data_IF_274432214256
#
_entry.id   IF_274432214256
#
_cell.length_a   1.000
_cell.length_b   1.000
_cell.length_c   1.000
_cell.angle_alpha   90.00
_cell.angle_beta   90.00
_cell.angle_gamma   90.00
#
_symmetry.space_group_name_H-M   'P 1'
#
loop_
_entity.id
_entity.type
_entity.pdbx_description
1 polymer ?
#
# COMPACT_ATOMS: atom_id res chain seq x y z
N UNK A 1 14.88 -14.96 2.36
CA UNK A 1 13.90 -14.07 1.53
C UNK A 1 13.75 -14.30 0.27
N UNK A 2 12.81 -15.21 -0.31
CA UNK A 2 12.71 -15.67 -1.93
C UNK A 2 13.32 -14.66 -2.76
N UNK A 3 13.97 -14.97 -3.74
CA UNK A 3 15.06 -14.02 -4.98
C UNK A 3 13.70 -13.36 -5.83
N UNK A 4 12.65 -14.29 -5.80
CA UNK A 4 11.67 -13.59 -6.70
C UNK A 4 10.60 -12.49 -6.03
N UNK A 5 10.57 -12.42 -4.64
CA UNK A 5 9.99 -11.90 -3.44
C UNK A 5 10.70 -10.03 -3.67
N UNK A 6 11.91 -10.22 -3.44
CA UNK A 6 13.08 -9.60 -3.80
C UNK A 6 12.72 -8.34 -4.94
N UNK A 7 13.27 -9.35 -6.29
CA UNK A 7 12.41 -8.50 -7.67
C UNK A 7 11.74 -7.73 -7.51
N UNK A 8 10.60 -8.44 -7.09
CA UNK A 8 8.97 -7.91 -7.19
C UNK A 8 8.90 -7.07 -6.54
N UNK A 9 9.41 -6.99 -5.05
CA UNK A 9 9.22 -5.66 -3.96
C UNK A 9 9.93 -4.37 -5.09
N UNK A 10 11.03 -4.62 -5.06
CA UNK A 10 12.38 -3.60 -5.74
C UNK A 10 11.42 -2.94 -6.99
N UNK A 11 10.77 -3.67 -7.79
CA UNK A 11 9.73 -3.14 -8.97
C UNK A 11 8.76 -2.39 -8.61
N UNK A 12 8.04 -2.84 -7.17
CA UNK A 12 6.82 -1.90 -6.73
C UNK A 12 7.14 -0.83 -6.23
N UNK A 13 8.51 -0.76 -5.68
CA UNK A 13 9.16 0.17 -4.92
C UNK A 13 9.86 1.27 -6.41
N UNK A 14 10.25 1.39 -7.43
CA UNK A 14 10.29 1.89 -8.51
C UNK A 14 9.63 2.60 -9.21
N UNK A 15 7.92 1.82 -9.19
CA UNK A 15 6.91 2.45 -9.85
C UNK A 15 6.04 3.10 -8.78
N UNK A 16 6.17 3.14 -7.62
CA UNK A 16 6.19 4.38 -6.85
C UNK A 16 6.83 5.09 -6.71
N UNK A 17 7.75 4.85 -6.72
CA UNK A 17 9.17 6.52 -6.50
C UNK A 17 9.24 7.37 -8.03
N UNK A 18 8.68 5.91 -9.11
CA UNK A 18 8.68 7.14 -10.74
C UNK A 18 7.31 7.36 -10.82
N UNK A 19 6.21 7.24 -9.98
CA UNK A 19 4.82 7.25 -9.96
C UNK A 19 4.32 6.70 -11.57
N UNK A 20 4.97 5.52 -11.82
CA UNK A 20 4.56 4.48 -12.84
C UNK A 20 3.63 3.82 -12.54
N UNK A 21 2.93 3.05 -13.68
CA UNK A 21 2.18 2.30 -13.41
C UNK A 21 2.50 0.80 -13.75
N UNK A 22 2.59 0.11 -12.23
CA UNK A 22 3.16 -2.14 -12.91
C UNK A 22 1.80 -2.57 -13.65
N UNK A 23 2.30 -3.10 -14.95
CA UNK A 23 1.48 -3.86 -15.42
C UNK A 23 0.95 -5.15 -14.36
N UNK A 24 0.19 -5.48 -15.14
CA UNK A 24 -0.95 -6.40 -13.88
C UNK A 24 0.09 -7.62 -13.37
N UNK A 25 0.40 -7.91 -12.07
CA UNK A 25 0.94 -8.78 -11.93
C UNK A 25 0.40 -10.24 -11.92
N UNK A 26 1.10 -11.06 -11.91
CA UNK A 26 0.75 -12.73 -12.77
C UNK A 26 0.30 -13.26 -11.14
N UNK A 27 -1.05 -13.92 -11.14
CA UNK A 27 -1.98 -14.43 -9.88
C UNK A 27 -0.78 -15.61 -9.30
N UNK A 28 -0.08 -15.89 -10.35
CA UNK A 28 0.92 -17.14 -9.97
C UNK A 28 2.03 -16.54 -8.87
N UNK A 29 2.16 -15.65 -9.08
CA UNK A 29 3.26 -14.50 -8.02
C UNK A 29 2.71 -14.54 -6.50
N UNK A 30 1.01 -14.24 -6.50
CA UNK A 30 0.63 -13.47 -5.48
C UNK A 30 -0.57 -14.13 -5.22
N UNK A 31 -0.64 -15.12 -5.22
CA UNK A 31 -1.85 -16.68 -5.03
C UNK A 31 -1.56 -16.90 -3.36
N UNK A 32 -0.76 -16.55 -3.14
CA UNK A 32 -0.83 -17.07 -1.15
C UNK A 32 -0.84 -15.14 -0.59
N UNK A 33 -1.53 -15.34 0.33
CA UNK A 33 -1.49 -13.78 0.98
C UNK A 33 0.08 -13.32 1.64
N UNK A 34 0.47 -14.67 2.69
CA UNK A 34 1.41 -14.05 2.87
C UNK A 34 2.66 -13.90 2.19
N UNK A 35 2.99 -14.57 0.88
CA UNK A 35 3.48 -14.18 -0.25
C UNK A 35 3.25 -12.50 -1.00
N UNK A 36 2.38 -12.65 -0.72
CA UNK A 36 2.03 -11.32 -1.27
C UNK A 36 2.36 -9.81 -0.22
N UNK A 37 1.88 -10.09 1.63
CA UNK A 37 2.27 -9.67 2.02
C UNK A 37 3.90 -9.00 2.26
N UNK A 38 4.54 -10.28 1.98
CA UNK A 38 6.30 -9.77 2.16
C UNK A 38 7.10 -9.27 0.88
N UNK A 39 6.13 -9.28 0.23
CA UNK A 39 6.27 -8.42 -1.47
C UNK A 39 6.16 -7.22 -0.63
N UNK A 40 5.06 -6.35 -0.44
CA UNK A 40 4.50 -4.91 -0.03
C UNK A 40 6.17 -4.95 0.94
N UNK A 41 6.11 -5.63 2.01
CA UNK A 41 7.07 -5.05 3.13
C UNK A 41 8.31 -4.86 2.32
N UNK A 42 8.55 -6.07 1.50
CA UNK A 42 10.27 -5.72 0.90
C UNK A 42 9.84 -4.35 0.38
N UNK A 43 8.82 -3.87 -0.65
CA UNK A 43 8.70 -2.53 -1.23
C UNK A 43 8.58 -1.54 -0.25
N UNK A 44 7.76 -1.68 0.53
CA UNK A 44 7.97 -0.46 1.48
C UNK A 44 9.35 0.11 2.53
N UNK A 45 9.76 -1.57 2.37
CA UNK A 45 11.42 -0.79 3.30
C UNK A 45 12.11 -0.27 1.68
N UNK A 46 11.96 -0.36 0.61
CA UNK A 46 12.87 0.55 -0.56
C UNK A 46 12.43 1.23 -0.69
N UNK A 47 11.15 1.98 0.13
CA UNK A 47 10.95 3.35 -0.50
C UNK A 47 11.92 3.99 -0.02
N UNK A 48 12.67 3.88 1.28
CA UNK A 48 13.57 4.68 2.14
C UNK A 48 12.38 5.99 2.47
N UNK A 49 11.04 6.20 2.66
CA UNK A 49 10.24 7.15 2.56
C UNK A 49 9.98 7.31 4.55
N UNK A 50 9.77 8.55 4.69
CA UNK A 50 9.50 8.41 6.05
C UNK A 50 7.98 8.05 6.94
N UNK A 51 7.66 7.03 7.34
CA UNK A 51 6.94 6.31 7.87
C UNK A 51 5.83 7.81 8.77
N UNK A 52 4.34 7.97 8.66
CA UNK A 52 3.91 9.11 9.47
C UNK A 52 2.80 8.56 10.52
N UNK A 53 2.59 6.98 9.68
CA UNK A 53 1.37 6.36 9.96
C UNK A 53 1.07 5.06 9.85
N UNK A 54 -0.14 4.63 9.89
CA UNK A 54 -0.60 3.19 8.75
C UNK A 54 -2.37 3.50 8.52
N UNK A 55 -2.78 2.96 7.36
CA UNK A 55 -4.15 2.45 6.70
C UNK A 55 -4.36 1.05 7.42
N UNK A 56 -5.44 1.19 7.58
CA UNK A 56 -6.16 -0.16 7.31
C UNK A 56 -7.36 -0.02 6.38
N UNK A 57 -6.90 -1.06 5.70
CA UNK A 57 -7.93 -1.26 4.05
C UNK A 57 -8.68 -2.94 4.29
N UNK A 58 -9.52 -2.52 3.48
CA UNK A 58 -10.50 -3.56 3.50
C UNK A 58 -11.47 -3.97 4.76
N UNK A 59 -11.81 -2.90 5.50
CA UNK A 59 -12.46 -3.10 6.53
C UNK A 59 -14.20 -3.64 6.46
N UNK A 60 -14.56 -3.50 5.56
CA UNK A 60 -15.99 -3.68 4.93
C UNK A 60 -16.17 -5.10 4.43
N UNK A 61 -16.14 -5.88 6.14
CA UNK A 61 -16.93 -7.56 5.65
C UNK A 61 -17.12 -7.87 4.64
N UNK A 62 -18.11 -7.63 3.94
CA UNK A 62 -18.63 -7.86 2.51
C UNK A 62 -17.30 -7.85 1.57
N UNK A 63 -16.63 -7.42 1.80
CA UNK A 63 -15.23 -6.59 0.62
C UNK A 63 -14.12 -7.95 1.24
N UNK A 64 -14.59 -9.14 2.02
CA UNK A 64 -13.48 -9.78 3.01
C UNK A 64 -13.79 -11.31 1.24
N UNK A 65 -15.36 -11.57 1.17
CA UNK A 65 -15.45 -12.72 -0.05
C UNK A 65 -15.01 -12.31 -1.12
N UNK A 66 -15.37 -11.18 -1.81
CA UNK A 66 -14.75 -10.91 -2.86
C UNK A 66 -13.32 -11.05 -3.13
N UNK A 67 -12.49 -10.59 -1.92
CA UNK A 67 -10.88 -10.05 -2.12
C UNK A 67 -10.25 -11.42 -1.61
N UNK A 68 -11.25 -13.06 -1.20
CA UNK A 68 -10.76 -14.06 -0.35
C UNK A 68 -9.63 -13.39 1.09
N UNK A 69 -10.34 -12.33 1.25
CA UNK A 69 -9.05 -12.17 2.74
C UNK A 69 -10.07 -12.53 4.02
N UNK A 70 -9.13 -12.53 5.07
CA UNK A 70 -9.51 -12.95 6.25
C UNK A 70 -9.82 -11.78 7.26
N UNK A 71 -9.20 -10.66 6.75
CA UNK A 71 -8.93 -9.80 7.67
C UNK A 71 -8.15 -8.55 7.18
N UNK A 72 -8.77 -7.07 7.85
CA UNK A 72 -8.04 -5.92 7.13
C UNK A 72 -6.47 -6.00 6.86
N UNK A 73 -6.05 -5.33 5.91
CA UNK A 73 -4.88 -5.08 5.48
C UNK A 73 -3.78 -4.00 5.83
N UNK A 74 -3.05 -4.11 6.40
CA UNK A 74 -2.13 -2.48 6.74
C UNK A 74 -0.67 -2.32 5.80
N UNK A 75 -1.08 -0.98 5.81
CA UNK A 75 0.10 -0.24 4.98
C UNK A 75 0.61 0.90 5.57
N UNK A 76 2.01 1.28 5.41
CA UNK A 76 2.18 2.49 5.90
C UNK A 76 1.82 4.08 5.26
N UNK A 77 1.60 4.97 6.14
CA UNK A 77 1.44 6.47 5.22
C UNK A 77 2.93 7.05 5.25
N UNK A 78 2.97 7.66 3.92
CA UNK A 78 4.68 8.73 4.31
C UNK A 78 4.24 9.99 3.81
N UNK A 79 4.97 11.08 4.76
CA UNK A 79 5.12 12.19 4.37
C UNK A 79 4.93 12.67 2.99
N UNK A 80 5.82 12.10 2.24
CA UNK A 80 6.08 12.20 0.83
C UNK A 80 5.05 12.21 -0.38
N UNK A 81 4.17 11.02 0.37
CA UNK A 81 2.68 11.04 -0.46
C UNK A 81 1.80 11.88 0.55
N UNK A 82 1.56 12.64 1.51
CA UNK A 82 0.59 14.00 2.14
C UNK A 82 0.80 14.68 1.06
N UNK A 83 -0.98 15.51 1.07
CA UNK A 83 -0.83 17.22 0.85
C UNK A 83 -1.67 17.17 1.99
N UNK A 84 -1.58 18.84 2.07
CA UNK A 84 -2.08 19.83 3.02
C UNK A 84 -3.08 20.31 2.94
N UNK A 85 -3.84 20.09 4.06
CA UNK A 85 -5.66 20.61 4.21
C UNK A 85 -5.79 22.07 2.84
N UNK A 86 -7.24 21.66 2.17
CA UNK A 86 -7.02 22.87 0.88
C UNK A 86 -5.30 23.18 0.25
N UNK A 87 -4.89 21.98 0.40
CA UNK A 87 -3.73 22.04 -0.90
C UNK A 87 -4.24 21.30 -2.29
N UNK A 88 -3.21 21.74 -2.96
CA UNK A 88 -3.30 21.11 -4.69
C UNK A 88 -2.25 20.20 -4.68
N UNK A 89 -3.28 19.14 -4.91
CA UNK A 89 -3.28 17.52 -5.71
C UNK A 89 -2.97 17.82 -7.26
N UNK A 90 -1.55 17.38 -7.66
CA UNK A 90 -1.43 17.34 -8.79
C UNK A 90 -1.87 16.11 -9.45
N UNK A 91 -2.62 16.36 -10.44
CA UNK A 91 -3.25 15.18 -11.12
C UNK A 91 -3.08 14.18 -11.90
N UNK A 92 -3.97 13.15 -11.08
CA UNK A 92 -3.59 11.70 -11.07
C UNK A 92 -4.05 11.49 -12.96
N UNK A 93 -4.09 10.90 -13.81
CA UNK A 93 -4.54 10.30 -14.89
C UNK A 93 -5.00 9.13 -14.59
N UNK A 94 -4.95 8.76 -13.73
CA UNK A 94 -5.43 6.95 -12.98
C UNK A 94 -5.93 7.12 -11.60
N UNK A 95 -6.36 8.37 -11.02
CA UNK A 95 -7.24 8.16 -9.87
C UNK A 95 -8.51 7.26 -10.18
N UNK A 96 -8.23 6.13 -9.24
CA UNK A 96 -9.57 5.03 -8.82
C UNK A 96 -10.70 6.12 -8.22
N UNK A 97 -10.55 6.45 -6.93
CA UNK A 97 -11.23 7.49 -6.43
C UNK A 97 -10.73 8.24 -5.31
N UNK A 98 -11.25 8.48 -4.13
CA UNK A 98 -11.26 8.81 -2.90
C UNK A 98 -12.07 8.17 -1.74
N UNK A 99 -11.46 8.59 -0.58
CA UNK A 99 -12.16 7.70 0.39
C UNK A 99 -11.82 8.60 1.75
N UNK A 100 -13.96 8.23 1.97
CA UNK A 100 -13.78 9.32 3.51
C UNK A 100 -13.45 8.63 4.23
N UNK A 101 -12.37 9.21 5.77
CA UNK A 101 -12.04 7.63 6.37
C UNK A 101 -11.89 8.92 7.71
N UNK A 102 -11.68 8.71 9.41
CA UNK A 102 -11.35 9.12 10.37
C UNK A 102 -9.81 8.48 10.84
N UNK A 103 -9.04 9.54 11.11
CA UNK A 103 -7.51 9.57 11.39
C UNK A 103 -7.86 9.73 13.02
N UNK A 104 -7.16 8.33 13.88
CA UNK A 104 -6.60 8.33 15.14
C UNK A 104 -5.44 8.87 15.14
N UNK A 105 -5.27 10.32 16.18
CA UNK A 105 -3.51 10.24 16.57
C UNK A 105 -4.03 9.58 17.65
N UNK A 106 -2.41 8.59 18.31
CA UNK A 106 -1.98 7.38 18.93
C UNK A 106 -1.56 8.39 19.79
N UNK A 107 -1.55 8.45 21.04
CA UNK A 107 -0.49 9.73 21.95
C UNK A 107 0.63 8.38 22.86
N UNK A 108 0.23 7.62 22.90
CA UNK A 108 1.02 6.69 23.89
C UNK A 108 1.28 5.41 23.09
N UNK A 109 2.39 4.85 23.31
CA UNK A 109 2.69 3.45 22.74
C UNK A 109 1.56 2.30 23.22
N UNK A 110 1.05 1.55 22.36
CA UNK A 110 0.53 0.58 23.36
C UNK A 110 1.78 -0.82 24.07
#
# INVERSE_FOLDING_TARGET
>A
MSNKIKILGDKIAEARLKRKFLPKISKSLINNPNIAAQICRHAEMELLWNPIGFKAGATNKSMWKKLKAKKPFFSYLYEESTYKNNGKMPFQKNLIGAELEVAFKIKNEV
#
